data_IF_476762804731
#
_entry.id   IF_476762804731
#
_cell.length_a   1.000
_cell.length_b   1.000
_cell.length_c   1.000
_cell.angle_alpha   90.00
_cell.angle_beta   90.00
_cell.angle_gamma   90.00
#
_symmetry.space_group_name_H-M   'P 1'
#
loop_
_entity.id
_entity.type
_entity.pdbx_description
1 polymer ?
#
# COMPACT_ATOMS: atom_id res chain seq x y z
N UNK A 1 53.55 41.53 7.03
CA UNK A 1 52.62 41.18 7.80
C UNK A 1 51.68 40.38 6.95
N UNK A 2 51.67 39.11 7.70
CA UNK A 2 50.94 37.85 7.77
C UNK A 2 51.47 36.92 6.35
N UNK A 3 52.25 36.10 6.91
CA UNK A 3 52.48 34.71 7.65
C UNK A 3 52.00 33.71 6.23
N UNK A 4 53.02 32.91 5.89
CA UNK A 4 53.09 31.70 4.99
C UNK A 4 52.36 30.62 6.55
N UNK A 5 51.71 29.95 5.64
CA UNK A 5 51.50 28.74 6.59
C UNK A 5 51.43 27.30 5.24
N UNK A 6 52.68 26.68 5.45
CA UNK A 6 52.86 25.32 5.13
C UNK A 6 52.08 24.35 5.90
N UNK A 7 51.52 23.79 5.45
CA UNK A 7 51.12 22.24 6.05
C UNK A 7 50.61 20.85 5.06
N UNK A 8 51.84 20.52 4.13
CA UNK A 8 51.24 19.38 3.74
C UNK A 8 50.61 18.53 4.26
N UNK A 9 49.34 17.92 3.92
CA UNK A 9 48.58 16.88 4.31
C UNK A 9 49.00 15.37 3.73
N UNK A 10 49.73 15.14 4.44
CA UNK A 10 50.40 13.44 4.25
C UNK A 10 49.79 12.78 3.79
N UNK A 11 49.39 11.86 2.40
CA UNK A 11 48.99 11.54 2.04
C UNK A 11 49.40 9.66 2.49
N UNK A 12 48.72 9.58 3.76
CA UNK A 12 48.83 8.02 4.33
C UNK A 12 48.10 7.26 4.15
N UNK A 13 48.25 6.36 3.17
CA UNK A 13 46.85 5.21 2.48
C UNK A 13 47.48 4.26 4.01
N UNK A 14 46.51 4.36 5.22
CA UNK A 14 45.96 3.68 5.65
C UNK A 14 45.61 2.01 5.14
N UNK A 15 45.45 1.12 5.48
CA UNK A 15 44.86 0.13 5.12
C UNK A 15 43.41 0.14 5.21
N UNK A 16 42.33 -0.22 4.16
CA UNK A 16 41.20 -0.02 4.05
C UNK A 16 40.69 -1.29 4.82
N UNK A 17 40.66 -1.41 5.67
CA UNK A 17 40.12 -1.99 6.79
C UNK A 17 37.98 -2.29 6.37
N UNK A 18 38.02 -2.82 5.86
CA UNK A 18 36.56 -3.33 5.63
C UNK A 18 35.61 -2.79 6.32
N UNK A 19 35.49 -1.39 6.15
CA UNK A 19 33.66 -0.79 6.36
C UNK A 19 33.28 -1.90 5.45
N UNK A 20 33.03 -3.16 6.07
CA UNK A 20 31.02 -4.39 6.10
C UNK A 20 30.62 -3.26 5.86
N UNK A 21 29.80 -3.21 4.26
CA UNK A 21 28.51 -2.46 4.02
C UNK A 21 27.61 -2.93 5.24
N UNK A 22 27.27 -1.69 5.52
CA UNK A 22 26.16 -2.06 6.53
C UNK A 22 24.53 -1.65 5.59
N UNK A 23 24.54 -2.90 5.09
CA UNK A 23 23.21 -3.27 3.77
C UNK A 23 22.14 -3.07 5.16
N UNK A 24 21.01 -2.68 3.71
CA UNK A 24 20.10 -1.83 4.28
C UNK A 24 19.51 -2.99 5.36
N UNK A 25 19.40 -3.89 6.38
CA UNK A 25 18.44 -4.16 7.18
C UNK A 25 17.70 -2.76 8.12
N UNK A 26 16.63 -2.53 8.21
CA UNK A 26 15.60 -1.98 9.22
C UNK A 26 16.36 -2.72 10.15
N UNK A 27 16.42 -1.97 11.34
CA UNK A 27 16.95 -2.41 12.73
C UNK A 27 15.49 -2.97 13.08
N UNK A 28 15.39 -3.48 14.08
CA UNK A 28 14.81 -4.31 14.72
C UNK A 28 13.58 -3.53 15.15
N UNK A 29 14.67 -2.82 16.21
CA UNK A 29 14.16 -1.00 16.80
C UNK A 29 13.63 -0.98 16.04
N UNK A 30 13.25 -0.32 15.24
CA UNK A 30 12.46 0.37 14.19
C UNK A 30 11.04 -0.40 13.67
N UNK A 31 11.41 -1.87 13.23
CA UNK A 31 10.04 -2.29 13.48
C UNK A 31 9.38 -2.42 14.37
N UNK A 32 9.95 -2.26 15.47
CA UNK A 32 9.18 -2.79 16.90
C UNK A 32 8.30 -1.07 16.90
N UNK A 33 9.28 0.34 17.27
CA UNK A 33 8.58 1.49 17.15
C UNK A 33 7.16 1.72 16.40
N UNK A 34 7.77 1.24 15.36
CA UNK A 34 6.71 0.86 13.76
C UNK A 34 5.34 0.22 14.58
N UNK A 35 5.27 -0.58 14.85
CA UNK A 35 4.22 -1.57 15.28
C UNK A 35 3.63 -0.92 16.46
N UNK A 36 4.51 -0.23 17.67
CA UNK A 36 3.99 0.38 19.24
C UNK A 36 2.91 1.85 18.47
N UNK A 37 3.84 2.38 17.45
CA UNK A 37 3.01 3.69 17.00
C UNK A 37 1.59 2.82 16.53
N UNK A 38 1.22 1.85 15.67
CA UNK A 38 0.55 1.70 15.54
C UNK A 38 -0.33 1.52 16.21
N UNK A 39 -0.18 0.79 17.43
CA UNK A 39 -1.00 0.10 18.50
C UNK A 39 -1.20 1.00 19.38
N UNK A 40 -0.49 2.09 19.51
CA UNK A 40 -1.49 3.79 20.04
C UNK A 40 -2.34 3.85 19.15
N UNK A 41 -1.73 4.13 18.12
CA UNK A 41 -3.34 4.51 17.51
C UNK A 41 -3.96 4.04 17.62
N UNK A 42 -4.28 2.31 17.83
CA UNK A 42 -5.25 1.44 17.52
C UNK A 42 -5.85 1.78 18.83
N UNK A 43 -5.68 1.81 20.31
CA UNK A 43 -5.70 2.26 21.58
C UNK A 43 -6.30 3.48 21.53
N UNK A 44 -6.06 4.48 21.00
CA UNK A 44 -6.68 5.68 20.64
C UNK A 44 -8.16 5.92 20.08
N UNK A 45 -7.97 5.06 19.07
CA UNK A 45 -9.41 4.68 18.66
C UNK A 45 -10.76 4.06 20.10
N UNK A 46 -9.87 2.87 20.33
CA UNK A 46 -11.02 2.49 21.52
C UNK A 46 -10.97 3.38 22.49
N UNK A 47 -9.81 4.48 22.78
CA UNK A 47 -10.13 5.06 24.12
C UNK A 47 -11.61 6.44 23.70
N UNK A 48 -12.05 5.94 22.69
CA UNK A 48 -13.00 6.91 22.38
C UNK A 48 -14.42 5.63 22.55
N UNK A 49 -15.04 6.38 23.79
CA UNK A 49 -16.55 5.49 24.11
C UNK A 49 -17.34 5.45 22.93
N UNK A 50 -17.78 6.66 21.97
CA UNK A 50 -18.40 6.54 21.21
C UNK A 50 -18.20 7.37 20.06
N UNK A 51 -18.02 6.74 18.67
CA UNK A 51 -17.74 7.08 17.50
C UNK A 51 -19.11 8.07 17.01
N UNK A 52 -19.05 9.34 16.14
CA UNK A 52 -20.36 9.60 16.12
C UNK A 52 -19.57 10.61 14.50
N UNK A 53 -19.44 9.63 13.72
CA UNK A 53 -18.38 9.98 12.41
C UNK A 53 -20.23 10.30 11.20
N UNK A 54 -20.03 11.72 10.65
CA UNK A 54 -21.37 12.20 9.79
C UNK A 54 -21.36 10.35 8.84
N UNK A 55 -20.58 10.34 7.92
CA UNK A 55 -21.26 9.35 7.33
C UNK A 55 -20.81 7.82 7.93
N UNK A 56 -20.86 7.36 9.29
CA UNK A 56 -20.52 6.27 10.26
C UNK A 56 -21.78 5.59 10.11
N UNK A 57 -22.77 6.32 10.86
CA UNK A 57 -23.86 5.47 11.12
C UNK A 57 -25.02 4.70 10.15
N UNK A 58 -24.80 5.34 8.86
CA UNK A 58 -25.17 5.19 7.40
C UNK A 58 -25.08 4.28 7.29
N UNK A 59 -23.46 4.06 7.06
CA UNK A 59 -22.79 2.42 6.63
C UNK A 59 -23.26 1.42 7.77
N UNK A 60 -23.27 1.51 9.22
CA UNK A 60 -23.75 0.49 9.95
C UNK A 60 -25.64 0.30 9.86
N UNK A 61 -26.22 1.13 9.49
CA UNK A 61 -27.42 0.74 9.31
C UNK A 61 -28.15 0.19 7.64
N UNK A 62 -27.05 0.38 6.79
CA UNK A 62 -27.24 -0.26 5.35
C UNK A 62 -26.13 -1.86 5.82
N UNK A 63 -25.45 -2.19 6.49
CA UNK A 63 -24.74 -3.71 6.24
C UNK A 63 -25.76 -4.26 7.81
N UNK A 64 -26.99 -3.48 8.58
CA UNK A 64 -28.05 -4.18 9.19
C UNK A 64 -29.44 -4.58 8.31
N UNK A 65 -29.59 -3.61 7.08
CA UNK A 65 -30.45 -3.92 6.14
C UNK A 65 -29.78 -4.91 5.57
N UNK A 66 -28.87 -4.83 4.97
CA UNK A 66 -28.48 -6.31 4.52
C UNK A 66 -28.65 -7.51 5.25
N UNK A 67 -28.16 -7.24 6.81
CA UNK A 67 -28.98 -8.69 7.53
C UNK A 67 -30.27 -8.68 7.68
N UNK A 68 -30.73 -8.21 7.71
CA UNK A 68 -32.16 -8.44 8.15
C UNK A 68 -33.11 -8.93 6.84
N UNK A 69 -32.62 -8.01 5.73
CA UNK A 69 -33.29 -8.39 4.31
C UNK A 69 -32.95 -10.03 3.77
N UNK A 70 -31.48 -10.11 3.96
CA UNK A 70 -30.59 -11.08 3.29
C UNK A 70 -31.47 -12.75 3.98
N UNK A 71 -31.52 -12.14 5.43
CA UNK A 71 -31.96 -13.44 6.07
C UNK A 71 -33.71 -13.39 6.58
N UNK A 72 -34.35 -12.92 5.67
CA UNK A 72 -35.91 -12.51 5.90
C UNK A 72 -36.38 -12.24 6.94
N UNK A 73 -35.92 -11.72 7.95
CA UNK A 73 -35.96 -11.35 9.30
C UNK A 73 -36.48 -9.80 9.36
N UNK A 74 -36.33 -8.77 8.27
CA UNK A 74 -36.85 -7.47 8.71
C UNK A 74 -38.20 -7.18 8.89
N UNK A 75 -38.31 -6.01 9.79
CA UNK A 75 -39.80 -5.95 10.07
C UNK A 75 -40.01 -5.87 8.23
N UNK A 76 -41.92 -5.56 8.31
CA UNK A 76 -41.91 -5.75 6.85
C UNK A 76 -42.92 -4.45 6.50
N UNK A 77 -42.60 -3.18 7.10
CA UNK A 77 -42.20 -1.89 7.05
C UNK A 77 -40.35 -1.81 6.64
N UNK A 78 -39.83 -2.38 6.39
CA UNK A 78 -38.52 -2.05 5.82
C UNK A 78 -38.58 -2.88 4.11
N UNK A 79 -39.20 -4.18 4.27
CA UNK A 79 -39.08 -4.85 3.20
C UNK A 79 -40.25 -4.28 2.12
N UNK A 80 -40.96 -3.29 2.71
CA UNK A 80 -41.85 -1.99 1.54
C UNK A 80 -41.01 -1.13 0.87
N UNK A 81 -40.20 -0.89 1.52
CA UNK A 81 -39.06 0.53 1.22
C UNK A 81 -37.88 0.16 0.82
N UNK A 82 -37.24 -1.15 1.03
CA UNK A 82 -35.71 -1.58 0.73
C UNK A 82 -35.82 -2.40 -0.06
N UNK A 83 -35.00 -2.78 -0.96
CA UNK A 83 -34.48 -4.23 -1.60
C UNK A 83 -33.42 -4.28 -1.83
N UNK A 84 -32.43 -5.36 -1.61
CA UNK A 84 -31.26 -5.68 -2.26
C UNK A 84 -30.61 -5.33 -3.24
N UNK A 85 -29.66 -4.62 -3.18
CA UNK A 85 -28.73 -3.52 -4.32
C UNK A 85 -27.73 -4.66 -4.59
N UNK A 86 -27.97 -6.00 -5.10
CA UNK A 86 -27.10 -6.82 -5.93
C UNK A 86 -26.14 -6.26 -7.53
N UNK A 87 -26.54 -5.15 -7.63
CA UNK A 87 -25.74 -4.18 -8.67
C UNK A 87 -23.72 -3.86 -8.44
N UNK A 88 -23.05 -4.23 -9.21
CA UNK A 88 -21.60 -4.53 -8.70
C UNK A 88 -21.47 -2.52 -9.13
N UNK A 89 -21.80 -1.95 -8.11
CA UNK A 89 -21.03 -0.93 -8.04
C UNK A 89 -19.92 -0.71 -7.21
N UNK A 90 -19.22 0.15 -7.21
CA UNK A 90 -18.11 1.11 -6.42
C UNK A 90 -18.63 0.96 -5.11
N UNK A 91 -18.25 1.11 -3.65
CA UNK A 91 -18.37 1.37 -2.62
C UNK A 91 -19.10 0.09 -2.02
N UNK A 92 -19.12 -0.92 -2.68
CA UNK A 92 -19.60 -1.91 -1.58
C UNK A 92 -18.90 -2.93 -0.91
N UNK A 93 -17.55 -2.93 -0.85
CA UNK A 93 -16.21 -3.73 -0.05
C UNK A 93 -16.32 -4.05 1.30
N UNK A 94 -17.10 -2.45 1.90
CA UNK A 94 -17.00 -2.37 3.92
C UNK A 94 -18.22 -3.70 4.34
N UNK A 95 -19.41 -3.73 3.04
CA UNK A 95 -20.68 -3.98 3.87
C UNK A 95 -20.74 -5.19 4.24
N UNK A 96 -20.61 -6.46 3.32
CA UNK A 96 -20.36 -7.80 3.64
C UNK A 96 -19.65 -7.93 4.94
N UNK A 97 -18.50 -7.40 5.38
CA UNK A 97 -18.08 -7.09 6.58
C UNK A 97 -18.61 -6.56 7.29
N UNK A 98 -19.11 -5.70 7.42
CA UNK A 98 -20.07 -4.84 8.38
C UNK A 98 -21.22 -5.65 8.85
N UNK A 99 -21.48 -6.07 7.94
CA UNK A 99 -22.68 -6.86 7.60
C UNK A 99 -22.24 -8.10 9.32
N UNK A 100 -21.49 -8.80 8.38
CA UNK A 100 -20.89 -10.29 8.93
C UNK A 100 -20.47 -9.71 10.92
N UNK A 101 -19.79 -8.71 10.84
CA UNK A 101 -19.58 -7.77 12.12
C UNK A 101 -20.46 -7.75 13.02
N UNK A 102 -21.85 -7.34 12.35
CA UNK A 102 -22.80 -7.35 13.45
C UNK A 102 -23.60 -8.44 13.60
N UNK A 103 -23.25 -9.51 13.45
CA UNK A 103 -23.71 -10.86 13.92
C UNK A 103 -22.70 -10.95 15.09
N UNK A 104 -21.85 -10.78 15.35
CA UNK A 104 -21.14 -10.75 16.65
C UNK A 104 -20.81 -9.67 17.64
N UNK A 105 -21.06 -8.41 17.09
CA UNK A 105 -20.56 -7.53 17.88
C UNK A 105 -21.68 -6.55 18.02
N UNK A 106 -22.28 -5.82 18.86
CA UNK A 106 -23.35 -4.30 19.13
C UNK A 106 -22.72 -3.59 18.15
N UNK A 107 -23.61 -2.74 17.47
CA UNK A 107 -23.10 -1.84 15.83
C UNK A 107 -21.93 -0.75 16.14
N UNK A 108 -22.04 -0.55 17.28
CA UNK A 108 -20.70 0.61 18.14
C UNK A 108 -19.44 -0.23 17.98
N UNK A 109 -19.40 -1.80 18.50
CA UNK A 109 -17.94 -2.01 18.74
C UNK A 109 -17.79 -2.70 17.01
N UNK A 110 -18.77 -3.64 16.17
CA UNK A 110 -18.42 -3.46 14.80
C UNK A 110 -17.42 -2.47 14.23
N UNK A 111 -18.45 -1.02 14.07
CA UNK A 111 -18.06 -0.40 13.60
C UNK A 111 -16.22 0.29 13.99
N UNK A 112 -16.06 -0.20 15.10
CA UNK A 112 -14.30 0.35 15.98
C UNK A 112 -13.41 -1.19 15.38
N UNK A 113 -14.13 -2.32 15.08
CA UNK A 113 -13.49 -3.67 14.37
C UNK A 113 -13.09 -3.16 13.10
N UNK A 114 -14.06 -2.82 12.30
CA UNK A 114 -13.54 -2.50 10.81
C UNK A 114 -12.59 -0.99 10.92
N UNK A 115 -12.21 -0.62 11.80
CA UNK A 115 -11.42 0.67 11.70
C UNK A 115 -10.93 0.15 12.25
N UNK A 116 -10.17 -0.43 13.17
CA UNK A 116 -8.95 -1.23 14.13
C UNK A 116 -8.25 -1.67 12.71
N UNK A 117 -9.11 -2.56 11.67
CA UNK A 117 -8.61 -3.28 10.24
C UNK A 117 -7.84 -1.78 9.81
N UNK A 118 -8.43 -1.08 9.63
CA UNK A 118 -7.77 0.10 8.69
C UNK A 118 -6.40 0.84 9.32
N UNK A 119 -6.86 1.22 10.17
CA UNK A 119 -5.49 1.66 11.08
C UNK A 119 -4.46 0.89 10.85
N UNK A 120 -4.56 -1.14 11.17
CA UNK A 120 -3.20 -1.35 10.98
C UNK A 120 -2.91 -1.40 9.52
N UNK A 121 -3.79 -1.71 8.74
CA UNK A 121 -3.74 -2.28 7.03
C UNK A 121 -3.34 -0.66 6.48
N UNK A 122 -3.45 0.32 6.48
CA UNK A 122 -3.32 1.41 5.80
C UNK A 122 -1.65 1.59 6.32
N UNK A 123 -0.72 1.63 6.78
CA UNK A 123 0.83 1.96 7.16
C UNK A 123 0.92 0.87 7.14
N UNK A 124 0.71 -0.77 7.27
CA UNK A 124 1.37 -1.36 6.73
C UNK A 124 1.56 -2.06 5.12
N UNK A 125 0.20 -1.04 4.29
CA UNK A 125 0.25 -1.28 2.61
C UNK A 125 1.32 -0.17 2.51
N UNK A 126 1.19 0.97 3.07
CA UNK A 126 2.30 2.07 2.78
C UNK A 126 3.36 1.33 2.73
N UNK A 127 3.91 1.08 3.63
CA UNK A 127 5.19 0.53 4.47
C UNK A 127 5.76 -0.97 2.64
N UNK A 128 4.12 -2.12 2.21
CA UNK A 128 4.80 -2.88 1.61
C UNK A 128 4.87 -2.11 0.22
N UNK A 129 4.14 -1.26 -0.40
CA UNK A 129 4.38 -0.38 -1.45
C UNK A 129 6.22 0.08 -1.82
N UNK A 130 6.37 0.74 -0.58
CA UNK A 130 8.10 1.87 -0.94
C UNK A 130 8.91 0.74 -0.57
N UNK A 131 9.05 -0.42 -0.05
CA UNK A 131 10.14 -1.62 0.57
C UNK A 131 9.90 -1.90 -1.03
N UNK A 132 9.20 -2.10 -1.92
CA UNK A 132 8.97 -3.13 -3.38
C UNK A 132 9.97 -2.50 -4.24
N UNK A 133 10.33 -0.76 -3.73
CA UNK A 133 11.25 -0.24 -4.69
C UNK A 133 12.22 -0.28 -4.40
N UNK A 134 12.66 -0.01 -3.19
CA UNK A 134 14.08 -0.86 -1.99
C UNK A 134 13.92 -0.96 -0.62
N UNK A 135 14.05 -2.07 -0.21
CA UNK A 135 13.97 -2.25 1.20
C UNK A 135 14.33 -1.24 2.47
N UNK A 136 15.58 -0.32 1.94
CA UNK A 136 15.67 0.68 2.67
C UNK A 136 14.66 1.77 2.77
N UNK A 137 13.65 1.88 2.34
CA UNK A 137 12.81 2.65 1.61
C UNK A 137 11.91 2.19 3.16
N UNK A 138 11.55 1.83 4.03
CA UNK A 138 10.94 1.18 5.21
C UNK A 138 10.74 2.63 6.09
N UNK A 139 11.21 3.35 5.89
CA UNK A 139 11.02 4.38 6.97
C UNK A 139 10.46 5.28 6.67
N UNK A 140 9.91 5.35 5.18
CA UNK A 140 9.13 6.63 4.35
C UNK A 140 7.79 5.78 4.81
N UNK A 141 7.63 4.78 5.45
CA UNK A 141 6.12 4.48 5.67
C UNK A 141 5.88 5.05 7.08
N UNK A 142 6.73 6.12 7.73
CA UNK A 142 6.17 6.74 9.07
C UNK A 142 5.47 7.71 8.65
N UNK A 143 5.31 8.20 7.09
CA UNK A 143 4.52 9.21 6.83
C UNK A 143 3.25 8.84 6.59
N UNK A 144 2.86 7.97 6.73
CA UNK A 144 1.81 7.41 6.93
C UNK A 144 0.66 7.44 7.79
N UNK A 145 1.22 7.46 9.20
CA UNK A 145 0.59 7.00 10.46
C UNK A 145 0.08 8.88 10.62
N UNK A 146 0.34 10.18 10.41
CA UNK A 146 -0.33 11.42 10.64
C UNK A 146 -1.57 11.18 9.60
N UNK A 147 -1.44 10.20 8.34
CA UNK A 147 -2.85 10.21 7.96
C UNK A 147 -3.85 9.56 7.92
N UNK A 148 -3.61 8.46 9.09
CA UNK A 148 -4.51 7.29 9.74
C UNK A 148 -5.80 7.88 9.80
N UNK A 149 -5.53 9.01 10.84
CA UNK A 149 -6.87 9.75 11.34
C UNK A 149 -7.46 10.73 10.43
N UNK A 150 -7.20 10.91 9.01
CA UNK A 150 -7.11 12.16 8.63
C UNK A 150 -8.66 12.55 8.04
N UNK A 151 -8.92 13.36 7.47
CA UNK A 151 -10.21 13.88 7.25
C UNK A 151 -11.56 13.05 6.70
N UNK A 152 -10.78 12.20 5.53
CA UNK A 152 -11.84 11.29 5.36
C UNK A 152 -12.54 10.23 6.14
N UNK A 153 -11.44 9.66 7.50
CA UNK A 153 -12.07 8.86 8.51
C UNK A 153 -12.93 9.66 9.02
N UNK A 154 -12.51 10.90 9.62
CA UNK A 154 -13.33 11.78 10.30
C UNK A 154 -15.01 11.96 9.23
N UNK A 155 -14.83 12.19 8.41
CA UNK A 155 -16.29 11.94 7.32
C UNK A 155 -16.72 11.14 7.49
N UNK A 156 -16.66 9.76 7.96
CA UNK A 156 -16.92 8.47 7.84
C UNK A 156 -16.62 7.30 6.69
N UNK A 157 -16.23 8.39 5.67
CA UNK A 157 -16.06 7.27 4.62
C UNK A 157 -14.99 6.29 4.02
N UNK A 158 -15.90 5.10 5.01
CA UNK A 158 -15.15 3.70 4.71
C UNK A 158 -14.67 3.34 3.64
N UNK A 159 -15.63 3.42 2.68
CA UNK A 159 -15.67 2.38 1.69
C UNK A 159 -14.42 3.14 0.90
N UNK A 160 -13.91 4.64 1.06
CA UNK A 160 -12.74 5.70 0.77
C UNK A 160 -11.40 4.81 1.35
N UNK A 161 -11.72 4.99 2.38
CA UNK A 161 -10.59 4.76 3.46
C UNK A 161 -9.62 3.72 3.07
N UNK A 162 -10.96 2.46 3.10
CA UNK A 162 -10.24 1.33 2.85
C UNK A 162 -9.86 0.39 0.94
N UNK A 163 -10.17 1.84 0.54
CA UNK A 163 -9.63 1.42 -0.49
C UNK A 163 -7.83 1.70 -0.68
N UNK A 164 -7.33 2.51 0.25
CA UNK A 164 -5.82 3.07 0.23
C UNK A 164 -5.01 2.15 0.67
N UNK A 165 -5.67 0.49 1.68
CA UNK A 165 -4.61 -0.38 1.73
C UNK A 165 -4.67 -0.99 0.28
N UNK A 166 -5.51 -1.06 -0.33
CA UNK A 166 -6.03 -2.37 -1.45
C UNK A 166 -5.02 -1.34 -2.70
N UNK A 167 -4.91 -0.06 -3.12
CA UNK A 167 -4.51 0.67 -3.87
C UNK A 167 -2.78 0.83 -3.12
N UNK A 168 -2.29 0.67 -2.13
CA UNK A 168 -1.03 0.28 -1.84
C UNK A 168 -0.23 -0.97 -1.86
N UNK A 169 -1.16 -1.67 -1.63
CA UNK A 169 -1.00 -3.35 -1.46
C UNK A 169 -0.62 -3.99 -2.84
N UNK A 170 -1.81 -3.48 -4.16
CA UNK A 170 -1.92 -3.82 -5.27
C UNK A 170 -0.27 -3.02 -6.35
N UNK A 171 -0.17 -1.78 -5.83
CA UNK A 171 0.98 -0.93 -6.02
C UNK A 171 2.45 -1.74 -5.82
N UNK A 172 2.13 -2.07 -4.47
CA UNK A 172 3.36 -3.05 -3.84
C UNK A 172 3.61 -4.54 -4.39
N UNK A 173 2.72 -5.09 -5.12
CA UNK A 173 2.60 -6.55 -5.65
C UNK A 173 3.31 -6.22 -7.27
N UNK A 174 2.67 -5.32 -7.73
CA UNK A 174 3.01 -5.23 -9.40
C UNK A 174 4.24 -4.59 -9.28
N UNK A 175 5.01 -3.91 -8.47
CA UNK A 175 6.32 -3.08 -8.52
C UNK A 175 7.10 -4.54 -7.85
N UNK A 176 7.27 -5.29 -7.17
CA UNK A 176 7.51 -7.08 -6.76
C UNK A 176 7.93 -7.45 -8.02
N UNK A 177 6.98 -7.80 -8.98
CA UNK A 177 6.52 -8.55 -9.85
C UNK A 177 6.76 -7.97 -11.45
N UNK A 178 7.00 -7.02 -11.53
CA UNK A 178 6.73 -6.61 -12.80
C UNK A 178 7.93 -6.91 -13.73
N UNK A 179 9.29 -7.27 -13.37
CA UNK A 179 9.82 -8.26 -14.20
C UNK A 179 9.84 -9.62 -14.52
N UNK A 180 8.74 -10.01 -13.96
CA UNK A 180 8.32 -11.20 -14.49
C UNK A 180 6.78 -11.74 -14.00
N UNK A 181 6.15 -11.22 -14.71
CA UNK A 181 4.57 -11.15 -14.83
C UNK A 181 4.01 -12.02 -15.30
N UNK A 182 3.69 -13.46 -14.62
CA UNK A 182 3.15 -14.35 -15.19
C UNK A 182 1.43 -14.29 -14.88
N UNK A 183 0.71 -14.92 -15.97
CA UNK A 183 -0.95 -15.16 -16.13
C UNK A 183 -1.45 -14.85 -15.29
N UNK A 184 -0.72 -16.11 -13.60
CA UNK A 184 -1.18 -15.85 -12.71
C UNK A 184 -1.03 -14.85 -12.08
N UNK A 185 0.21 -13.87 -11.99
CA UNK A 185 0.40 -12.67 -11.59
C UNK A 185 0.05 -11.86 -12.04
N UNK A 186 -0.71 -11.75 -13.12
CA UNK A 186 -1.53 -10.91 -14.14
C UNK A 186 -2.78 -11.04 -13.58
N UNK A 187 -3.68 -12.20 -13.10
CA UNK A 187 -4.88 -12.34 -12.29
C UNK A 187 -4.88 -11.52 -11.09
N UNK A 188 -3.54 -12.20 -10.25
CA UNK A 188 -3.45 -11.71 -8.67
C UNK A 188 -3.69 -9.78 -8.88
N UNK A 189 -3.11 -9.12 -9.68
CA UNK A 189 -2.92 -7.59 -10.08
C UNK A 189 -4.85 -7.07 -9.64
N UNK A 190 -5.21 -8.21 -11.20
CA UNK A 190 -6.24 -7.49 -11.69
C UNK A 190 -7.75 -7.88 -10.70
N UNK A 191 -7.67 -8.95 -9.75
CA UNK A 191 -8.60 -9.05 -8.88
C UNK A 191 -8.04 -8.06 -7.75
N UNK A 192 -6.42 -7.93 -6.93
CA UNK A 192 -6.37 -6.75 -6.29
C UNK A 192 -6.89 -5.31 -6.74
N UNK A 193 -6.88 -5.06 -8.04
CA UNK A 193 -7.85 -3.85 -8.56
C UNK A 193 -9.32 -3.58 -8.92
N UNK A 194 -9.62 -4.87 -8.98
CA UNK A 194 -11.43 -5.21 -8.78
C UNK A 194 -11.44 -4.93 -6.96
N UNK A 195 -10.96 -5.10 -6.62
CA UNK A 195 -11.63 -5.10 -4.94
C UNK A 195 -10.93 -3.99 -4.49
N UNK A 196 -10.07 -3.20 -5.10
CA UNK A 196 -9.86 -1.66 -5.04
C UNK A 196 -10.84 -0.86 -5.10
N UNK A 197 -11.67 -1.18 -6.94
CA UNK A 197 -12.83 -0.80 -7.55
C UNK A 197 -13.72 -0.64 -6.42
N UNK A 198 -14.21 -2.13 -6.27
CA UNK A 198 -15.62 -2.43 -5.19
C UNK A 198 -15.01 -1.31 -3.79
N UNK A 199 -13.95 -1.14 -3.51
CA UNK A 199 -13.87 -0.22 -2.38
C UNK A 199 -14.05 0.96 -2.57
N UNK A 200 -13.29 1.71 -3.85
CA UNK A 200 -13.74 2.70 -4.53
C UNK A 200 -13.04 3.18 -5.76
N UNK A 201 -13.90 3.97 -6.32
CA UNK A 201 -14.00 4.19 -7.72
C UNK A 201 -12.47 5.06 -8.00
N UNK A 202 -12.64 6.16 -7.28
CA UNK A 202 -11.31 7.01 -6.79
C UNK A 202 -9.96 6.33 -7.10
N UNK A 203 -9.65 5.20 -6.09
CA UNK A 203 -8.32 4.65 -5.81
C UNK A 203 -8.28 3.89 -7.19
N UNK A 204 -9.15 3.08 -7.62
CA UNK A 204 -9.05 2.48 -8.73
C UNK A 204 -8.64 3.05 -9.98
N UNK A 205 -8.93 4.69 -10.39
CA UNK A 205 -8.83 5.34 -11.22
C UNK A 205 -6.86 5.92 -10.90
N UNK A 206 -7.05 5.89 -9.84
CA UNK A 206 -5.35 6.10 -9.21
C UNK A 206 -4.49 5.27 -9.43
N UNK A 207 -4.59 4.03 -9.21
CA UNK A 207 -4.11 2.41 -9.36
C UNK A 207 -4.16 2.53 -10.77
N UNK A 208 -5.18 2.40 -11.58
CA UNK A 208 -5.02 2.21 -13.17
C UNK A 208 -4.01 3.19 -13.85
N UNK A 209 -4.14 5.06 -13.16
CA UNK A 209 -3.27 5.64 -13.56
C UNK A 209 -1.99 5.67 -13.67
N UNK A 210 -1.62 5.27 -12.13
CA UNK A 210 -0.07 4.92 -11.77
C UNK A 210 0.71 3.56 -11.99
N UNK A 211 -0.42 2.42 -12.35
CA UNK A 211 0.14 1.10 -13.24
C UNK A 211 0.22 1.46 -15.00
N UNK A 212 -0.58 2.23 -15.12
CA UNK A 212 -0.49 2.66 -16.41
C UNK A 212 0.55 3.50 -16.31
N UNK A 213 1.22 4.38 -16.15
CA UNK A 213 2.17 5.38 -16.08
C UNK A 213 3.49 4.38 -15.62
N UNK A 214 3.71 3.94 -15.06
CA UNK A 214 4.67 2.83 -14.66
C UNK A 214 4.92 1.95 -15.72
N UNK A 215 3.84 1.33 -16.53
CA UNK A 215 3.69 0.15 -17.63
C UNK A 215 4.37 0.63 -19.00
N UNK A 216 3.62 2.45 -19.12
CA UNK A 216 4.34 2.95 -20.13
C UNK A 216 5.96 3.33 -20.16
N UNK A 217 6.46 3.79 -18.79
CA UNK A 217 7.85 3.82 -18.82
C UNK A 217 8.86 3.21 -18.98
N UNK A 218 8.52 1.54 -18.41
CA UNK A 218 8.88 0.29 -18.74
C UNK A 218 9.11 0.15 -20.34
N UNK A 219 7.79 0.76 -21.10
CA UNK A 219 7.97 0.23 -22.69
C UNK A 219 8.93 1.28 -23.01
N UNK A 220 8.83 2.28 -22.67
CA UNK A 220 9.40 3.49 -23.55
C UNK A 220 11.65 3.06 -22.98
N UNK A 221 11.59 2.77 -21.97
CA UNK A 221 12.81 2.29 -21.40
C UNK A 221 13.62 0.80 -22.95
N UNK A 222 12.39 0.14 -22.68
CA UNK A 222 12.51 -0.87 -23.43
C UNK A 222 12.90 -0.68 -24.99
N UNK A 223 12.00 0.84 -25.46
CA UNK A 223 12.02 1.02 -27.01
C UNK A 223 13.38 2.06 -26.70
N UNK A 224 13.98 2.70 -26.32
CA UNK A 224 15.31 3.61 -26.28
C UNK A 224 16.61 2.99 -26.25
N UNK A 225 16.46 1.34 -25.23
CA UNK A 225 17.58 0.69 -24.90
C UNK A 225 17.34 -0.84 -24.97
N UNK A 226 16.92 -1.19 -25.84
CA UNK A 226 16.31 -2.53 -25.42
C UNK A 226 17.11 -3.68 -24.65
N UNK A 227 16.64 -4.37 -23.92
CA UNK A 227 16.68 -5.15 -22.74
C UNK A 227 17.22 -4.53 -21.67
N UNK A 228 17.26 -2.77 -21.51
CA UNK A 228 17.45 -2.06 -20.41
C UNK A 228 16.20 -2.26 -19.43
N UNK A 229 14.71 -2.68 -19.55
CA UNK A 229 13.50 -3.02 -18.88
C UNK A 229 13.72 -4.55 -17.90
N UNK A 230 14.66 -5.18 -18.41
CA UNK A 230 14.47 -6.39 -17.78
C UNK A 230 13.35 -7.34 -17.82
N UNK A 231 12.79 -6.67 -18.76
CA UNK A 231 11.48 -7.82 -19.40
C UNK A 231 11.91 -8.96 -20.33
N UNK A 232 13.09 -8.71 -21.31
CA UNK A 232 13.34 -10.03 -21.75
C UNK A 232 14.36 -10.49 -20.81
N UNK A 233 13.91 -11.78 -20.66
CA UNK A 233 14.66 -13.17 -20.40
C UNK A 233 16.19 -13.31 -21.12
N UNK A 234 17.38 -12.88 -20.60
CA UNK A 234 18.23 -13.53 -21.35
C UNK A 234 18.08 -14.65 -22.17
N UNK A 235 17.76 -14.91 -23.33
CA UNK A 235 18.09 -16.19 -23.75
C UNK A 235 19.45 -15.79 -25.12
N UNK A 236 20.01 -16.74 -24.05
CA UNK A 236 21.90 -16.81 -24.94
C UNK A 236 22.65 -14.86 -25.26
N UNK A 237 23.82 -15.30 -25.08
CA UNK A 237 24.80 -14.56 -25.78
C UNK A 237 25.15 -13.29 -24.04
N UNK A 238 26.04 -13.58 -22.86
CA UNK A 238 26.41 -12.55 -22.37
C UNK A 238 26.99 -12.56 -23.34
N UNK A 239 27.22 -10.35 -24.03
CA UNK A 239 28.37 -9.80 -24.94
C UNK A 239 29.30 -9.03 -23.67
N UNK A 240 30.20 -9.08 -23.38
CA UNK A 240 30.91 -8.55 -22.80
C UNK A 240 30.31 -7.42 -22.00
N UNK A 241 30.80 -7.21 -20.78
CA UNK A 241 31.12 -5.64 -20.08
C UNK A 241 31.47 -6.24 -19.13
N UNK A 242 33.03 -6.17 -18.28
CA UNK A 242 33.51 -6.43 -17.53
C UNK A 242 33.61 -5.52 -16.48
N UNK A 243 32.07 -5.12 -16.37
CA UNK A 243 31.93 -3.85 -15.14
C UNK A 243 30.96 -4.40 -14.23
N UNK A 244 30.95 -4.66 -12.92
CA UNK A 244 29.66 -4.52 -12.05
C UNK A 244 29.16 -3.60 -11.76
N UNK A 245 27.71 -3.47 -13.11
CA UNK A 245 26.86 -2.64 -12.95
C UNK A 245 26.42 -2.73 -11.69
N UNK A 246 25.96 -1.94 -10.82
CA UNK A 246 24.92 -2.09 -9.85
C UNK A 246 23.88 -2.56 -10.18
N UNK A 247 23.09 -3.96 -9.38
CA UNK A 247 22.13 -4.11 -9.97
C UNK A 247 20.94 -3.38 -9.25
N UNK A 248 20.57 -2.45 -10.29
CA UNK A 248 19.41 -1.39 -10.19
C UNK A 248 18.49 -2.18 -10.93
N UNK A 249 17.57 -2.35 -9.78
CA UNK A 249 16.17 -3.18 -9.85
C UNK A 249 15.36 -2.21 -10.93
N UNK A 250 16.20 -1.61 -12.28
CA UNK A 250 15.06 0.07 -12.27
C UNK A 250 15.39 -0.12 -13.93
N UNK A 251 14.89 0.58 -14.71
CA UNK A 251 14.60 0.83 -16.41
C UNK A 251 15.98 1.87 -16.57
N UNK A 252 16.62 1.72 -17.45
CA UNK A 252 17.43 3.19 -17.67
C UNK A 252 18.31 4.25 -16.50
N UNK A 253 18.82 2.54 -15.71
CA UNK A 253 19.51 3.05 -14.90
C UNK A 253 20.84 2.26 -15.14
N UNK A 254 21.08 1.79 -15.90
CA UNK A 254 22.31 0.96 -16.95
C UNK A 254 22.40 2.07 -18.06
N UNK A 255 23.93 2.51 -17.26
CA UNK A 255 24.48 3.16 -19.01
C UNK A 255 25.09 2.27 -19.30
N UNK A 256 25.12 2.29 -20.92
CA UNK A 256 25.73 1.61 -21.90
C UNK A 256 27.52 1.89 -21.30
N UNK A 257 27.86 0.73 -21.27
CA UNK A 257 29.10 0.40 -21.14
C UNK A 257 30.32 1.11 -22.63
#
# INVERSE_FOLDING_TARGET
MAQRNEAALDLDAGPVAGRASKRGLVSARERTLFAGTVLLLVLALWSIPLLSFPDGAVHVAMAHLLTVLGNGTADPILQRYFELNIQTEPNWFIYPILAGLLQIFEPHSAEKVLLTGFIVAFPYSVRYAVTAARPENAPLAWFALPFVYAWPLNLGLYNFIWSLPWLFVTLGYALRRWTDMTPGRTLVVALLALVTYFSHITSAIVLMLTVGALGAWILWCEWRVPGSSGLRREGGAAAGCGRPCWPSRWPCCRSPC
#
